data_IF_588799418105
#
_entry.id   IF_588799418105
#
_cell.length_a   1.000
_cell.length_b   1.000
_cell.length_c   1.000
_cell.angle_alpha   90.00
_cell.angle_beta   90.00
_cell.angle_gamma   90.00
#
_symmetry.space_group_name_H-M   'P 1'
#
loop_
_entity.id
_entity.type
_entity.pdbx_description
1 polymer ?
#
# COMPACT_ATOMS: atom_id res chain seq x y z
N UNK A 1 19.80 -11.37 2.02
CA UNK A 1 18.90 -11.95 1.24
C UNK A 1 17.18 -11.37 1.27
N UNK A 2 17.61 -10.26 1.89
CA UNK A 2 16.41 -9.25 2.01
C UNK A 2 16.06 -8.68 0.26
N UNK A 3 17.19 -8.75 -0.09
CA UNK A 3 17.62 -8.58 -1.53
C UNK A 3 16.57 -8.93 -2.72
N UNK A 4 16.38 -10.26 -2.54
CA UNK A 4 15.31 -10.82 -3.52
C UNK A 4 14.13 -10.40 -3.32
N UNK A 5 13.34 -9.96 -1.88
CA UNK A 5 12.41 -9.65 -1.73
C UNK A 5 12.31 -8.49 -2.10
N UNK A 6 12.72 -7.55 -1.63
CA UNK A 6 12.72 -5.65 -2.54
C UNK A 6 13.04 -6.18 -4.33
N UNK A 7 13.94 -6.11 -4.59
CA UNK A 7 13.45 -6.60 -6.38
C UNK A 7 12.21 -7.27 -6.41
N UNK A 8 11.99 -8.82 -5.75
CA UNK A 8 10.69 -8.78 -5.61
C UNK A 8 9.69 -7.81 -5.75
N UNK A 9 9.47 -7.44 -4.39
CA UNK A 9 8.49 -6.09 -4.17
C UNK A 9 8.32 -4.88 -5.49
N UNK A 10 9.22 -4.09 -5.63
CA UNK A 10 9.50 -3.23 -6.65
C UNK A 10 8.84 -3.80 -8.11
N UNK A 11 9.06 -4.88 -8.67
CA UNK A 11 9.15 -5.88 -9.79
C UNK A 11 7.55 -6.11 -9.46
N UNK A 12 6.72 -6.10 -8.30
CA UNK A 12 5.50 -6.36 -8.01
C UNK A 12 5.07 -5.00 -8.12
N UNK A 13 5.71 -4.27 -8.40
CA UNK A 13 4.30 -2.79 -8.47
C UNK A 13 4.63 -1.99 -9.78
N UNK A 14 5.47 -2.71 -10.20
CA UNK A 14 5.76 -2.18 -12.01
C UNK A 14 7.06 -1.16 -11.70
N UNK A 15 7.87 -0.95 -10.61
CA UNK A 15 8.50 0.02 -10.48
C UNK A 15 10.24 -0.59 -11.50
N UNK A 16 10.51 0.59 -12.01
CA UNK A 16 11.63 0.19 -13.56
C UNK A 16 12.70 0.57 -13.30
N UNK A 17 13.16 1.53 -11.51
CA UNK A 17 14.51 2.08 -11.41
C UNK A 17 15.71 1.42 -11.66
N UNK A 18 16.89 1.48 -11.79
CA UNK A 18 18.55 1.46 -11.45
C UNK A 18 18.71 0.92 -10.31
N UNK A 19 19.12 -0.40 -9.90
CA UNK A 19 19.79 -1.47 -9.25
C UNK A 19 20.44 -1.11 -9.31
N UNK A 20 20.84 -1.19 -7.65
CA UNK A 20 22.25 -1.65 -7.06
C UNK A 20 22.22 -1.49 -5.14
N UNK A 21 21.15 -2.09 -4.60
CA UNK A 21 20.85 -1.26 -3.31
C UNK A 21 21.08 -2.14 -2.43
N UNK A 22 22.26 -1.95 -1.42
CA UNK A 22 22.90 -3.11 -0.47
C UNK A 22 23.06 -2.58 0.74
N UNK A 23 23.13 -3.28 2.22
CA UNK A 23 23.30 -4.63 2.66
C UNK A 23 23.42 -5.00 4.04
N UNK A 24 22.57 -5.93 4.44
CA UNK A 24 22.23 -7.19 5.27
C UNK A 24 21.89 -6.79 6.89
N UNK A 25 21.01 -8.02 7.32
CA UNK A 25 21.41 -8.43 8.77
C UNK A 25 20.04 -9.51 8.71
N UNK A 26 20.10 -10.01 10.09
CA UNK A 26 19.96 -11.86 10.36
C UNK A 26 18.24 -11.82 11.00
N UNK A 27 17.57 -12.70 9.73
CA UNK A 27 16.09 -13.60 10.02
C UNK A 27 16.50 -14.29 8.84
N UNK A 28 16.60 -15.55 9.52
CA UNK A 28 16.95 -16.82 8.16
C UNK A 28 16.14 -17.19 7.75
N UNK A 29 14.60 -17.60 7.29
CA UNK A 29 13.87 -17.61 6.22
C UNK A 29 12.98 -16.42 6.36
N UNK A 30 12.62 -15.97 4.61
CA UNK A 30 12.01 -15.04 4.22
C UNK A 30 12.09 -15.16 2.98
N UNK A 31 12.10 -16.08 2.01
CA UNK A 31 11.96 -17.33 0.74
C UNK A 31 10.76 -16.54 0.45
N UNK A 32 9.76 -16.32 0.40
CA UNK A 32 8.60 -16.41 -0.06
C UNK A 32 8.31 -15.26 -1.09
N UNK A 33 7.03 -15.52 -2.04
CA UNK A 33 6.62 -14.61 -2.73
C UNK A 33 5.93 -13.62 -2.36
N UNK A 34 5.61 -12.21 -2.53
CA UNK A 34 4.74 -10.97 -2.55
C UNK A 34 3.22 -11.06 -3.54
N UNK A 35 2.51 -10.82 -3.01
CA UNK A 35 1.45 -11.16 -3.89
C UNK A 35 0.31 -9.46 -3.74
N UNK A 36 0.00 -9.24 -4.87
CA UNK A 36 -0.77 -7.92 -4.74
C UNK A 36 -2.17 -8.02 -5.95
N UNK A 37 -2.99 -7.02 -5.58
CA UNK A 37 -3.95 -7.25 -6.34
C UNK A 37 -4.23 -5.25 -6.52
N UNK A 38 -3.94 -4.86 -7.27
CA UNK A 38 -4.13 -3.47 -7.42
C UNK A 38 -4.46 -2.60 -8.72
N UNK A 39 -4.89 -1.32 -8.83
CA UNK A 39 -4.75 -0.81 -10.49
C UNK A 39 -3.98 0.04 -9.87
N UNK A 40 -2.81 0.20 -10.95
CA UNK A 40 -1.69 1.45 -11.51
C UNK A 40 -2.27 2.24 -12.20
N UNK A 41 -1.63 3.78 -12.12
CA UNK A 41 -1.86 4.86 -12.45
C UNK A 41 -0.41 4.78 -12.80
N UNK A 42 0.09 5.49 -14.59
CA UNK A 42 1.04 5.75 -15.06
C UNK A 42 1.17 5.65 -16.69
N UNK A 43 2.15 5.97 -17.51
CA UNK A 43 2.72 7.14 -16.86
C UNK A 43 2.37 8.61 -16.78
N UNK A 44 2.34 9.38 -15.56
CA UNK A 44 2.06 10.59 -15.28
C UNK A 44 3.09 11.44 -14.65
N UNK A 45 3.05 12.79 -14.79
CA UNK A 45 4.07 13.47 -14.21
C UNK A 45 2.73 13.89 -12.59
N UNK A 46 2.71 14.06 -11.51
CA UNK A 46 1.98 14.53 -10.52
C UNK A 46 2.45 14.56 -9.36
N UNK A 47 2.42 15.29 -8.37
CA UNK A 47 2.43 15.44 -6.66
C UNK A 47 1.89 14.99 -5.89
N UNK A 48 0.95 14.23 -5.84
CA UNK A 48 0.47 13.13 -4.85
C UNK A 48 -1.18 12.49 -5.28
N UNK A 49 -1.25 11.78 -3.88
CA UNK A 49 -2.73 10.63 -4.31
C UNK A 49 -3.32 10.81 -3.13
N UNK A 50 -4.45 10.54 -3.69
CA UNK A 50 -5.70 9.91 -2.28
C UNK A 50 -6.45 9.07 -2.70
N UNK A 51 -7.06 8.45 -2.03
CA UNK A 51 -7.93 6.92 -1.91
C UNK A 51 -8.49 6.72 -0.47
N UNK A 52 -9.52 6.57 -0.31
CA UNK A 52 -10.03 6.01 0.94
C UNK A 52 -10.08 4.01 1.17
N UNK A 53 -9.05 4.04 1.87
CA UNK A 53 -8.52 2.40 1.67
C UNK A 53 -9.71 2.34 2.95
N UNK A 54 -10.71 0.98 2.56
CA UNK A 54 -11.69 -0.16 3.07
C UNK A 54 -10.59 -0.86 4.62
N UNK A 55 -11.51 -0.85 5.65
CA UNK A 55 -10.40 -1.68 6.44
C UNK A 55 -11.03 -2.31 7.26
N UNK A 56 -10.00 -3.64 6.97
CA UNK A 56 -10.54 -5.22 7.47
C UNK A 56 -9.00 -5.61 8.64
N UNK A 57 -9.44 -6.60 9.37
CA UNK A 57 -9.01 -7.37 9.95
C UNK A 57 -8.07 -9.28 9.49
N UNK A 58 -8.17 -9.23 8.72
CA UNK A 58 -7.29 -10.54 8.05
C UNK A 58 -6.49 -11.30 9.35
N UNK A 59 -7.08 -12.58 9.45
CA UNK A 59 -6.24 -13.57 10.07
C UNK A 59 -4.86 -13.58 9.30
N UNK A 60 -3.72 -13.58 9.78
CA UNK A 60 -2.44 -14.36 9.07
C UNK A 60 -1.59 -15.11 10.20
N UNK A 61 -1.13 -15.97 9.70
CA UNK A 61 0.47 -16.74 10.24
C UNK A 61 1.38 -15.72 11.14
N UNK A 62 1.85 -15.64 12.13
CA UNK A 62 3.21 -15.43 12.76
C UNK A 62 4.48 -14.81 11.45
N UNK A 63 4.74 -15.39 10.38
CA UNK A 63 5.57 -15.10 9.42
C UNK A 63 4.62 -14.06 8.48
N UNK A 64 3.26 -14.18 7.99
CA UNK A 64 2.80 -13.74 7.35
C UNK A 64 2.15 -12.36 7.21
N UNK A 65 2.34 -11.19 5.82
CA UNK A 65 1.16 -10.16 6.48
C UNK A 65 0.21 -10.16 5.11
N UNK A 66 -0.92 -9.07 5.41
CA UNK A 66 -2.02 -8.68 4.39
C UNK A 66 -2.29 -7.14 5.02
N UNK A 67 -2.16 -6.64 4.07
CA UNK A 67 -2.16 -5.23 3.89
C UNK A 67 -3.49 -5.03 2.51
N UNK A 68 -3.79 -3.40 2.71
CA UNK A 68 -3.68 -2.48 1.82
C UNK A 68 -2.90 -1.20 1.83
N UNK A 69 -2.66 -0.22 0.65
CA UNK A 69 -1.60 0.99 0.11
C UNK A 69 -1.94 1.43 -0.59
N UNK A 70 -1.50 2.41 -0.46
CA UNK A 70 -1.20 3.37 -1.50
C UNK A 70 0.43 3.79 -1.44
N UNK A 71 0.53 4.53 -2.90
CA UNK A 71 2.19 4.79 -3.10
C UNK A 71 2.55 6.32 -2.87
N UNK A 72 3.74 6.22 -2.41
CA UNK A 72 4.77 5.68 -1.84
C UNK A 72 4.11 4.83 -0.19
N UNK A 73 4.29 3.44 -0.46
CA UNK A 73 3.62 2.30 0.35
C UNK A 73 3.40 2.71 1.16
N UNK A 74 2.11 3.27 1.89
CA UNK A 74 1.64 4.15 3.08
C UNK A 74 0.03 3.34 3.44
N UNK A 75 -0.76 3.14 3.99
CA UNK A 75 -1.78 1.94 4.37
C UNK A 75 -2.05 1.46 5.84
N UNK A 76 -2.58 0.07 5.35
CA UNK A 76 -2.86 -0.35 6.92
C UNK A 76 -2.50 -1.91 6.30
N UNK A 77 -1.79 -2.82 7.67
CA UNK A 77 -1.93 -4.02 7.32
C UNK A 77 -1.14 -4.38 8.72
N UNK A 78 -1.82 -6.18 8.59
CA UNK A 78 -1.73 -6.85 9.74
C UNK A 78 0.06 -7.96 9.87
N UNK A 79 0.43 -7.76 10.77
CA UNK A 79 1.94 -7.84 9.99
C UNK A 79 2.22 -8.26 11.87
N UNK A 80 1.98 -9.76 12.29
CA UNK A 80 2.21 -10.41 13.59
C UNK A 80 3.98 -10.32 13.67
N UNK A 81 4.93 -10.49 12.56
CA UNK A 81 6.39 -10.35 12.63
C UNK A 81 6.87 -8.67 13.32
N UNK A 82 6.02 -7.86 12.74
CA UNK A 82 6.90 -6.68 13.20
C UNK A 82 5.75 -5.99 14.61
N UNK A 83 4.52 -6.30 14.89
CA UNK A 83 4.01 -5.60 15.64
C UNK A 83 3.81 -6.35 16.77
N UNK A 84 4.77 -7.75 16.99
CA UNK A 84 4.19 -8.70 18.38
C UNK A 84 3.48 -8.58 19.15
N UNK A 85 2.28 -8.16 19.05
CA UNK A 85 1.05 -7.71 20.16
C UNK A 85 0.17 -8.86 19.45
N UNK A 86 -0.48 -8.90 18.31
CA UNK A 86 -1.46 -9.76 18.12
C UNK A 86 -1.58 -10.49 16.64
N UNK A 87 -2.43 -11.28 15.87
CA UNK A 87 -2.30 -12.11 14.86
C UNK A 87 -3.52 -11.60 13.85
N UNK A 88 -4.25 -10.22 14.98
CA UNK A 88 -5.26 -9.96 13.99
C UNK A 88 -5.19 -8.19 13.93
N UNK A 89 -4.42 -7.36 14.72
CA UNK A 89 -4.79 -6.00 14.68
C UNK A 89 -3.79 -5.63 13.56
N UNK A 90 -4.39 -4.39 13.45
CA UNK A 90 -4.23 -3.64 12.32
C UNK A 90 -3.64 -2.15 12.30
N UNK A 91 -2.64 -2.05 11.48
CA UNK A 91 -1.43 -0.95 12.14
C UNK A 91 -1.89 -0.04 11.12
N UNK A 92 -1.89 1.27 11.15
CA UNK A 92 -1.44 2.21 10.56
C UNK A 92 0.76 1.54 10.04
N UNK A 93 0.59 2.20 8.76
CA UNK A 93 2.10 1.96 8.79
C UNK A 93 2.22 2.73 7.08
N UNK A 94 3.69 2.85 7.34
CA UNK A 94 4.19 3.55 5.75
C UNK A 94 5.62 2.88 5.69
N UNK A 95 5.62 2.65 4.63
CA UNK A 95 7.28 1.92 3.80
C UNK A 95 7.97 2.80 2.89
N UNK A 96 8.71 3.24 3.59
CA UNK A 96 10.15 4.16 2.64
C UNK A 96 11.51 3.38 2.91
N UNK A 97 12.31 2.96 2.03
CA UNK A 97 13.82 3.56 1.40
C UNK A 97 14.60 4.46 0.81
N UNK A 98 15.69 4.49 0.81
CA UNK A 98 16.85 5.53 0.14
C UNK A 98 16.71 4.51 -1.15
N UNK A 99 16.36 4.80 -2.60
CA UNK A 99 17.29 4.60 -3.50
C UNK A 99 18.58 4.63 -3.74
N UNK A 100 19.43 3.56 -3.41
CA UNK A 100 21.64 2.16 -2.42
C UNK A 100 22.10 1.14 -1.17
N UNK A 101 21.01 1.66 0.29
CA UNK A 101 21.37 0.89 1.46
C UNK A 101 20.09 -0.29 0.86
N UNK A 102 20.09 -1.15 1.56
CA UNK A 102 18.59 -2.61 1.54
C UNK A 102 17.90 -2.28 2.56
N UNK A 103 18.07 -1.30 3.56
CA UNK A 103 17.00 -1.02 4.39
C UNK A 103 16.01 -0.18 4.07
N UNK A 104 14.84 -0.69 3.44
CA UNK A 104 13.67 0.09 3.86
C UNK A 104 12.92 -0.05 5.41
N UNK A 105 12.12 1.16 5.35
CA UNK A 105 11.69 0.80 6.89
C UNK A 105 9.92 0.99 6.98
N UNK A 106 9.42 0.45 8.12
CA UNK A 106 8.07 0.39 8.14
C UNK A 106 7.31 1.56 9.03
N UNK A 107 7.85 1.87 9.63
CA UNK A 107 7.66 2.96 11.06
C UNK A 107 8.64 3.85 11.69
N UNK A 108 8.28 4.56 12.70
CA UNK A 108 9.27 5.78 13.07
C UNK A 108 10.59 4.80 14.19
N UNK A 109 10.89 3.85 13.82
CA UNK A 109 12.04 2.99 14.75
C UNK A 109 13.28 3.56 13.65
N UNK A 110 12.68 3.65 12.15
CA UNK A 110 13.90 4.25 11.27
C UNK A 110 14.20 5.58 11.33
N UNK A 111 14.95 6.08 11.09
CA UNK A 111 15.89 7.97 10.49
C UNK A 111 14.64 8.13 8.98
N UNK A 112 14.27 9.00 8.82
CA UNK A 112 13.88 9.42 7.83
C UNK A 112 12.21 10.09 7.40
N UNK A 113 11.16 9.55 8.53
CA UNK A 113 10.30 9.98 8.63
C UNK A 113 10.45 10.76 9.71
N UNK A 114 9.91 12.34 9.54
CA UNK A 114 9.59 13.26 10.79
C UNK A 114 7.71 13.29 10.89
N UNK A 115 7.79 12.82 12.36
CA UNK A 115 6.08 12.91 12.77
C UNK A 115 5.85 14.33 13.32
N UNK A 116 4.70 14.71 12.59
CA UNK A 116 4.37 16.07 13.40
C UNK A 116 3.21 15.55 13.89
N UNK A 117 2.32 14.81 13.80
CA UNK A 117 1.02 14.62 14.93
C UNK A 117 1.29 13.67 16.21
N UNK A 118 0.76 14.51 17.18
CA UNK A 118 0.95 13.88 18.20
C UNK A 118 -0.47 12.72 18.56
N UNK A 119 -1.21 12.80 17.50
CA UNK A 119 -2.54 12.67 17.91
C UNK A 119 -2.64 10.97 17.23
N UNK A 120 -1.86 10.97 16.19
CA UNK A 120 -1.61 9.57 15.01
C UNK A 120 -0.27 9.16 14.67
N UNK A 121 0.29 8.37 15.53
CA UNK A 121 1.51 7.82 15.00
C UNK A 121 1.41 6.62 13.90
N UNK A 122 2.85 6.57 13.34
CA UNK A 122 2.79 5.52 12.78
C UNK A 122 3.01 3.65 13.39
N UNK A 123 2.29 2.85 12.98
CA UNK A 123 2.06 2.01 13.70
C UNK A 123 1.09 1.79 14.40
N UNK A 124 0.23 2.94 14.43
CA UNK A 124 -1.39 3.24 15.51
C UNK A 124 -2.16 2.11 14.91
N UNK A 125 -2.93 1.74 16.11
CA UNK A 125 -4.03 0.55 16.04
C UNK A 125 -4.67 1.29 15.61
N UNK A 126 -5.48 0.27 14.42
CA UNK A 126 -6.71 0.83 14.04
C UNK A 126 -8.05 -0.03 14.14
N UNK A 127 -9.15 0.83 14.38
CA UNK A 127 -10.38 -0.03 15.02
C UNK A 127 -11.27 0.91 15.08
N UNK A 128 -12.80 0.54 15.14
CA UNK A 128 -12.93 -0.48 14.75
C UNK A 128 -12.74 -1.27 12.82
N UNK A 129 -12.98 -2.31 12.77
CA UNK A 129 -12.46 -2.94 11.68
C UNK A 129 -14.11 -3.03 10.74
N UNK A 130 -14.14 -3.25 9.14
CA UNK A 130 -14.91 -4.16 9.09
C UNK A 130 -16.23 -4.78 8.64
N UNK A 131 -17.06 -5.72 9.09
CA UNK A 131 -17.73 -7.06 9.04
C UNK A 131 -18.25 -7.30 7.54
N UNK A 132 -17.97 -8.79 6.83
CA UNK A 132 -19.00 -9.08 5.82
C UNK A 132 -20.45 -8.88 6.11
N UNK A 133 -20.69 -8.20 5.39
CA UNK A 133 -22.45 -8.12 5.11
C UNK A 133 -22.97 -6.98 6.22
N UNK A 134 -22.21 -6.54 7.02
CA UNK A 134 -22.50 -5.75 7.51
C UNK A 134 -21.40 -4.03 7.63
N UNK A 135 -21.72 -3.63 8.89
CA UNK A 135 -20.84 -2.05 8.84
C UNK A 135 -19.20 -1.90 8.40
N UNK A 136 -18.93 -1.00 7.62
CA UNK A 136 -18.05 -0.67 6.59
C UNK A 136 -17.33 0.57 7.29
N UNK A 137 -16.03 0.39 7.35
CA UNK A 137 -15.12 1.70 7.80
C UNK A 137 -13.87 1.63 6.79
N UNK A 138 -13.47 2.81 7.06
CA UNK A 138 -12.59 3.17 5.84
C UNK A 138 -11.70 4.75 6.83
N UNK A 139 -10.52 4.33 5.82
CA UNK A 139 -9.42 5.45 6.18
C UNK A 139 -9.03 6.01 5.08
N UNK A 140 -8.98 7.35 5.08
CA UNK A 140 -8.65 8.49 4.11
C UNK A 140 -7.30 9.18 3.89
N UNK A 141 -6.77 8.61 3.33
CA UNK A 141 -5.41 9.02 2.90
C UNK A 141 -4.98 9.62 2.37
N UNK A 142 -3.94 10.77 1.98
CA UNK A 142 -3.37 11.63 1.38
C UNK A 142 -1.81 11.49 1.46
N UNK A 143 -1.37 11.12 -0.26
CA UNK A 143 0.03 11.70 -0.01
C UNK A 143 0.21 12.76 -0.83
N UNK A 144 1.14 13.89 -0.73
CA UNK A 144 1.23 14.90 -1.23
C UNK A 144 2.68 15.40 -1.38
N UNK A 145 3.32 16.20 -2.36
CA UNK A 145 4.31 16.77 -1.89
C UNK A 145 4.51 17.79 -1.61
N UNK A 146 4.76 18.72 -0.98
CA UNK A 146 5.16 20.06 -0.61
C UNK A 146 5.95 20.89 -1.62
N UNK A 147 5.56 21.90 -2.67
CA UNK A 147 5.73 22.37 -3.85
C UNK A 147 6.69 23.17 -3.30
N UNK A 148 7.26 23.86 -2.27
CA UNK A 148 8.02 25.14 -1.40
C UNK A 148 9.12 24.41 -1.57
N UNK A 149 9.44 23.42 -0.89
CA UNK A 149 10.72 22.18 -0.35
C UNK A 149 10.96 20.82 -1.09
N UNK A 150 10.01 20.53 -1.65
CA UNK A 150 9.55 18.80 -2.19
C UNK A 150 9.72 17.97 -1.05
N UNK A 151 9.32 18.63 0.33
CA UNK A 151 8.91 16.97 1.10
C UNK A 151 7.52 16.23 1.03
N UNK A 152 7.74 14.93 0.97
CA UNK A 152 6.05 14.34 0.95
C UNK A 152 5.75 13.75 2.16
N UNK A 153 4.33 14.34 2.27
CA UNK A 153 3.66 15.06 3.56
C UNK A 153 2.61 13.25 3.57
N UNK A 154 2.20 12.68 4.38
CA UNK A 154 1.18 11.98 4.65
C UNK A 154 0.31 12.70 5.39
N UNK A 155 -0.76 12.23 5.18
CA UNK A 155 -2.22 12.70 6.38
C UNK A 155 -3.12 11.27 6.46
N UNK A 156 -3.53 11.44 7.63
CA UNK A 156 -4.28 10.77 7.69
C UNK A 156 -5.97 11.27 8.24
N UNK A 157 -7.08 10.96 7.29
CA UNK A 157 -8.92 11.53 7.66
C UNK A 157 -8.38 13.12 7.84
N UNK A 158 -7.47 13.46 6.56
CA UNK A 158 -6.93 14.88 6.75
C UNK A 158 -6.30 15.86 8.00
N UNK A 159 -5.47 14.48 9.32
CA UNK A 159 -4.40 15.34 9.78
C UNK A 159 -3.19 15.09 9.58
N UNK A 160 -2.62 15.98 9.42
CA UNK A 160 -1.06 15.73 8.61
C UNK A 160 -0.29 14.79 9.97
N UNK A 161 -0.31 13.34 9.56
CA UNK A 161 0.70 12.65 10.31
C UNK A 161 2.37 12.95 10.33
N UNK A 162 2.76 13.51 9.39
CA UNK A 162 4.09 13.84 9.54
C UNK A 162 4.96 13.76 7.80
N UNK A 163 5.89 13.86 7.36
CA UNK A 163 6.71 13.68 5.99
C UNK A 163 8.25 13.20 6.26
N UNK A 164 8.22 12.87 5.22
CA UNK A 164 9.88 12.60 4.23
C UNK A 164 10.07 13.72 3.89
N UNK A 165 11.89 13.82 4.42
CA UNK A 165 12.45 14.84 4.05
C UNK A 165 12.93 14.68 1.80
N UNK A 166 12.90 15.65 1.15
CA UNK A 166 13.22 15.78 -0.05
C UNK A 166 14.91 15.28 -0.26
N UNK A 167 15.42 14.86 0.88
CA UNK A 167 16.77 14.35 0.56
C UNK A 167 16.68 13.00 0.63
N UNK A 168 15.94 12.39 1.08
CA UNK A 168 15.57 10.51 0.79
C UNK A 168 15.54 10.35 -0.67
N UNK A 169 14.73 11.14 -1.17
CA UNK A 169 14.82 10.78 -2.72
C UNK A 169 15.31 11.66 -3.97
N UNK A 170 16.15 12.10 -3.58
CA UNK A 170 17.41 13.28 -4.86
C UNK A 170 17.61 12.02 -6.21
N UNK A 171 18.37 10.81 -5.54
CA UNK A 171 18.70 9.78 -6.93
C UNK A 171 17.69 9.37 -7.31
N UNK A 172 16.20 9.41 -6.74
CA UNK A 172 15.29 8.84 -7.52
C UNK A 172 14.47 9.59 -8.68
N UNK A 173 14.76 10.98 -8.05
CA UNK A 173 14.14 11.97 -9.13
C UNK A 173 12.18 12.04 -8.21
N UNK A 174 11.73 11.24 -7.35
CA UNK A 174 10.91 11.66 -6.39
C UNK A 174 10.90 12.82 -5.72
N UNK A 175 12.32 13.54 -5.25
CA UNK A 175 12.32 15.05 -4.78
C UNK A 175 11.32 15.57 -6.09
N UNK A 176 11.37 15.35 -6.86
CA UNK A 176 10.71 16.33 -7.87
C UNK A 176 9.13 16.26 -8.44
N UNK A 177 8.73 15.50 -8.24
CA UNK A 177 7.62 14.44 -8.68
C UNK A 177 7.43 12.99 -8.53
N UNK A 178 6.28 12.66 -8.84
CA UNK A 178 5.97 10.99 -8.91
C UNK A 178 5.77 11.00 -10.53
N UNK A 179 5.94 9.43 -10.95
CA UNK A 179 5.59 9.50 -12.06
C UNK A 179 4.53 8.08 -12.14
N UNK A 180 4.37 7.15 -11.33
CA UNK A 180 3.43 6.19 -11.08
C UNK A 180 3.03 6.34 -9.42
N UNK A 181 1.30 5.60 -9.80
CA UNK A 181 1.15 5.29 -8.43
C UNK A 181 0.47 4.05 -8.46
N UNK A 182 0.04 3.42 -7.14
CA UNK A 182 -0.50 2.45 -7.23
C UNK A 182 -1.79 2.34 -5.76
N UNK A 183 -3.30 1.88 -5.78
CA UNK A 183 -4.13 1.43 -4.89
C UNK A 183 -4.23 0.18 -5.12
N UNK A 184 -4.40 -0.46 -3.69
CA UNK A 184 -4.96 -2.00 -3.53
C UNK A 184 -4.74 -3.04 -2.76
N UNK A 185 -4.61 -4.19 -2.67
CA UNK A 185 -3.92 -4.87 -1.76
C UNK A 185 -2.55 -5.47 -1.86
N UNK A 186 -2.02 -5.81 -0.81
CA UNK A 186 -0.38 -6.60 -0.90
C UNK A 186 -0.35 -7.75 0.43
N UNK A 187 0.01 -8.85 0.04
CA UNK A 187 -0.03 -9.94 1.09
C UNK A 187 1.49 -10.74 0.49
N UNK A 188 2.27 -11.13 2.24
CA UNK A 188 3.52 -12.08 2.40
C UNK A 188 2.99 -13.64 2.76
N UNK A 189 3.95 -14.09 1.98
CA UNK A 189 3.51 -15.70 2.63
C UNK A 189 4.93 -16.47 2.71
N UNK A 190 5.88 -16.99 3.15
CA UNK A 190 6.77 -17.69 3.09
C UNK A 190 6.21 -18.63 2.32
N UNK A 191 7.53 -19.68 1.24
CA UNK A 191 7.06 -20.52 0.38
C UNK A 191 6.78 -21.61 1.35
N UNK A 192 7.15 -22.28 2.30
CA UNK A 192 6.51 -22.97 2.88
C UNK A 192 5.00 -23.20 3.88
N UNK A 193 4.10 -21.92 3.47
CA UNK A 193 3.04 -21.48 4.42
C UNK A 193 2.05 -20.98 2.90
N UNK A 194 0.76 -21.78 3.17
CA UNK A 194 -0.44 -21.54 2.38
C UNK A 194 -0.49 -19.78 2.61
N UNK A 195 -0.43 -18.72 1.39
CA UNK A 195 -1.15 -17.65 1.49
C UNK A 195 -2.36 -17.14 2.07
N UNK A 196 -2.38 -16.11 2.58
CA UNK A 196 -3.71 -15.81 3.82
C UNK A 196 -4.57 -14.98 3.03
N UNK A 197 -5.84 -14.55 3.38
CA UNK A 197 -6.60 -13.96 2.97
C UNK A 197 -6.09 -11.94 3.09
N UNK A 198 -6.41 -11.73 1.19
CA UNK A 198 -6.20 -10.84 1.09
C UNK A 198 -7.45 -9.43 1.39
N UNK A 199 -7.40 -8.46 1.98
CA UNK A 199 -8.45 -7.43 2.71
C UNK A 199 -9.44 -8.07 3.40
N UNK A 200 -10.78 -8.44 2.94
CA UNK A 200 -11.60 -9.36 3.47
C UNK A 200 -11.59 -10.57 2.93
N UNK A 201 -10.41 -11.07 2.59
CA UNK A 201 -10.29 -12.52 1.85
C UNK A 201 -11.75 -13.14 0.78
N UNK A 202 -12.67 -12.11 0.80
CA UNK A 202 -14.08 -12.15 -0.35
C UNK A 202 -13.59 -11.85 -1.73
N UNK A 203 -14.02 -12.36 -2.65
CA UNK A 203 -13.77 -12.11 -3.90
C UNK A 203 -14.01 -10.68 -4.55
N UNK A 204 -13.43 -9.62 -5.44
CA UNK A 204 -13.88 -8.55 -5.93
C UNK A 204 -15.53 -8.21 -6.44
N UNK A 205 -15.96 -9.72 -7.12
CA UNK A 205 -17.42 -10.09 -7.66
C UNK A 205 -18.40 -9.55 -6.87
N UNK A 206 -18.05 -9.72 -5.62
CA UNK A 206 -18.92 -9.67 -4.31
C UNK A 206 -19.36 -7.96 -4.20
N UNK A 207 -18.44 -7.11 -4.24
CA UNK A 207 -18.74 -5.83 -3.89
C UNK A 207 -18.96 -5.37 -2.57
N UNK A 208 -19.67 -4.19 -2.73
CA UNK A 208 -19.45 -3.61 -1.34
C UNK A 208 -20.31 -4.11 -0.08
N UNK A 209 -19.54 -3.62 0.91
CA UNK A 209 -19.61 -4.58 2.30
C UNK A 209 -19.07 -6.30 2.49
N UNK A 210 -18.77 -6.49 1.13
CA UNK A 210 -17.94 -7.66 1.30
C UNK A 210 -16.66 -8.36 1.10
N UNK A 211 -16.38 -7.23 -0.22
CA UNK A 211 -14.93 -6.96 -1.01
C UNK A 211 -14.43 -5.90 -0.10
N UNK A 212 -13.17 -6.07 -0.14
CA UNK A 212 -11.87 -4.73 0.21
C UNK A 212 -12.09 -3.88 -0.81
N UNK A 213 -12.29 -2.77 -1.04
CA UNK A 213 -12.19 -1.81 -1.80
C UNK A 213 -10.99 -0.73 -1.53
N UNK A 214 -11.08 0.38 -2.58
CA UNK A 214 -10.42 1.46 -2.62
C UNK A 214 -11.34 2.59 -3.45
N UNK A 215 -11.80 3.53 -2.49
CA UNK A 215 -12.79 4.22 -3.08
C UNK A 215 -12.05 5.94 -3.39
N UNK A 216 -12.74 6.60 -4.40
CA UNK A 216 -12.15 8.09 -3.95
C UNK A 216 -10.69 8.19 -4.32
N UNK A 217 -10.12 7.39 -5.51
CA UNK A 217 -8.51 7.69 -5.83
C UNK A 217 -8.61 8.63 -6.89
N UNK A 218 -8.30 9.81 -6.35
CA UNK A 218 -7.40 10.81 -6.58
C UNK A 218 -6.42 11.27 -7.25
N UNK A 219 -5.38 11.97 -8.04
CA UNK A 219 -4.56 12.25 -8.14
C UNK A 219 -4.03 14.04 -8.03
N UNK A 220 -3.36 14.31 -7.54
CA UNK A 220 -3.02 15.72 -7.42
C UNK A 220 -1.66 16.34 -8.58
N UNK A 221 -2.16 17.17 -8.89
CA UNK A 221 -1.65 17.45 -10.36
C UNK A 221 -0.44 18.66 -9.37
N UNK A 222 0.49 19.26 -10.30
CA UNK A 222 0.72 20.83 -10.28
C UNK A 222 -0.27 21.82 -9.80
N UNK A 223 -0.15 22.75 -8.78
CA UNK A 223 -0.60 24.05 -8.88
C UNK A 223 -1.90 23.03 -7.72
N UNK A 224 -1.23 21.50 -7.18
CA UNK A 224 -2.19 21.49 -5.76
C UNK A 224 -3.92 21.19 -6.15
N UNK A 225 -4.01 21.01 -7.56
CA UNK A 225 -5.06 21.07 -7.79
C UNK A 225 -5.56 19.49 -7.73
N UNK A 226 -6.45 18.59 -6.98
CA UNK A 226 -7.13 17.08 -6.93
C UNK A 226 -7.94 16.75 -8.08
N UNK A 227 -7.89 15.94 -8.41
CA UNK A 227 -8.07 14.99 -9.85
C UNK A 227 -8.40 13.88 -9.92
N UNK A 228 -9.52 13.38 -10.68
CA UNK A 228 -9.45 11.82 -10.85
C UNK A 228 -8.45 11.67 -11.91
N UNK A 229 -7.94 10.08 -11.82
CA UNK A 229 -7.01 10.12 -13.08
C UNK A 229 -7.66 9.33 -14.05
N UNK A 230 -6.66 9.60 -15.90
CA UNK A 230 -7.02 9.61 -16.60
C UNK A 230 -7.42 7.73 -16.92
N UNK A 231 -8.92 7.76 -17.14
CA UNK A 231 -8.82 5.89 -16.92
C UNK A 231 -7.77 4.91 -18.22
N UNK A 232 -7.55 5.76 -18.90
CA UNK A 232 -6.89 4.89 -20.10
C UNK A 232 -5.00 5.25 -19.69
N UNK A 233 -5.23 5.61 -18.29
CA UNK A 233 -3.87 5.39 -17.91
C UNK A 233 -3.68 4.45 -16.51
N UNK A 234 -5.54 3.65 -16.16
CA UNK A 234 -5.50 3.19 -15.16
C UNK A 234 -5.06 1.28 -15.98
N UNK A 235 -4.52 0.51 -15.04
CA UNK A 235 -4.17 -0.52 -15.64
C UNK A 235 -4.44 -1.91 -13.88
N UNK A 236 -5.11 -2.51 -14.54
CA UNK A 236 -5.11 -3.92 -13.38
C UNK A 236 -4.05 -4.36 -13.35
N UNK A 237 -3.35 -4.76 -12.14
CA UNK A 237 -1.98 -5.37 -11.87
C UNK A 237 -1.99 -6.32 -10.69
N UNK A 238 -2.37 -7.72 -10.73
CA UNK A 238 -3.01 -8.96 -10.18
C UNK A 238 -1.40 -9.75 -10.40
N UNK A 239 -0.39 -10.64 -9.63
CA UNK A 239 0.56 -11.16 -9.49
C UNK A 239 0.20 -12.71 -9.77
N UNK A 240 -1.05 -13.01 -8.94
CA UNK A 240 -1.59 -14.26 -8.67
C UNK A 240 -2.71 -14.41 -9.82
N UNK A 241 -3.72 -14.53 -10.90
CA UNK A 241 -4.30 -14.69 -11.64
C UNK A 241 -4.97 -15.74 -10.60
N UNK A 242 -4.65 -16.78 -9.37
CA UNK A 242 -5.22 -17.76 -9.05
C UNK A 242 -5.70 -17.52 -7.89
N UNK A 243 -4.69 -16.95 -7.11
CA UNK A 243 -5.03 -16.50 -5.60
C UNK A 243 -5.59 -14.95 -5.41
N UNK A 244 -5.40 -13.70 -5.82
CA UNK A 244 -6.54 -12.70 -5.54
C UNK A 244 -6.43 -12.34 -6.85
N UNK A 245 -7.74 -11.69 -6.98
CA UNK A 245 -8.18 -10.48 -7.80
C UNK A 245 -8.50 -8.82 -7.68
N UNK A 246 -8.57 -8.52 -8.45
CA UNK A 246 -8.61 -6.55 -8.65
C UNK A 246 -10.12 -6.80 -9.76
N UNK A 247 -11.01 -5.34 -9.13
CA UNK A 247 -11.82 -5.37 -10.00
C UNK A 247 -12.47 -3.85 -10.05
N UNK A 248 -11.73 -2.70 -11.04
CA UNK A 248 -11.99 -1.54 -11.52
C UNK A 248 -13.25 -0.99 -11.46
N UNK A 249 -14.22 -0.51 -10.83
CA UNK A 249 -15.14 -0.08 -11.75
C UNK A 249 -15.39 1.44 -12.16
N UNK A 250 -15.18 0.86 -13.58
CA UNK A 250 -15.22 2.12 -14.59
C UNK A 250 -17.11 2.81 -14.49
N UNK A 251 -17.25 3.47 -13.43
CA UNK A 251 -18.59 4.08 -13.30
C UNK A 251 -18.37 5.12 -14.41
N UNK A 252 -18.52 5.11 -15.54
CA UNK A 252 -18.32 5.99 -16.87
C UNK A 252 -19.79 6.81 -16.89
N UNK A 253 -20.86 6.52 -16.09
CA UNK A 253 -22.44 7.44 -15.68
C UNK A 253 -22.43 7.90 -14.37
N UNK A 254 -21.58 7.08 -13.30
CA UNK A 254 -22.22 7.59 -12.14
C UNK A 254 -20.12 7.62 -11.75
N UNK A 255 -19.76 8.32 -11.44
CA UNK A 255 -18.30 9.36 -10.94
C UNK A 255 -17.76 8.35 -9.44
N UNK A 256 -18.67 8.04 -8.84
CA UNK A 256 -18.46 7.81 -7.77
C UNK A 256 -18.72 6.38 -7.51
N UNK A 257 -19.02 5.54 -8.09
CA UNK A 257 -18.88 4.16 -8.73
C UNK A 257 -17.36 3.68 -9.06
N UNK A 258 -16.45 4.41 -8.90
CA UNK A 258 -15.14 3.95 -9.06
C UNK A 258 -14.18 4.24 -8.15
N UNK A 259 -14.88 2.97 -7.50
CA UNK A 259 -14.19 1.80 -6.42
C UNK A 259 -13.25 0.83 -7.46
N UNK A 260 -12.11 0.71 -6.72
CA UNK A 260 -11.66 -0.62 -6.62
C UNK A 260 -11.71 -1.70 -6.17
N UNK A 261 -12.28 -2.52 -6.52
CA UNK A 261 -12.48 -4.19 -5.35
C UNK A 261 -11.08 -4.81 -5.63
N UNK A 262 -10.56 -5.17 -4.59
CA UNK A 262 -9.52 -6.42 -4.53
C UNK A 262 -9.56 -7.53 -3.37
N UNK A 263 -9.23 -8.34 -3.22
CA UNK A 263 -9.18 -9.50 -2.67
C UNK A 263 -8.96 -11.20 -2.93
N UNK A 264 -8.82 -12.13 -2.10
CA UNK A 264 -9.07 -13.59 -2.71
C UNK A 264 -8.76 -14.13 -1.09
N UNK A 265 -9.60 -15.66 -1.48
CA UNK A 265 -8.88 -16.55 -0.04
C UNK A 265 -8.10 -16.82 -0.26
N UNK A 266 -7.63 -17.25 1.47
CA UNK A 266 -6.63 -17.76 2.07
C UNK A 266 -6.60 -19.54 1.49
N UNK A 267 -5.01 -20.40 1.44
CA UNK A 267 -4.92 -21.45 1.39
C UNK A 267 -4.20 -21.27 -0.31
N UNK A 268 -4.07 -20.49 -1.07
CA UNK A 268 -3.53 -20.70 -2.03
C UNK A 268 -2.11 -20.91 -1.80
N UNK A 269 -1.53 -21.63 -3.18
CA UNK A 269 0.02 -22.07 -3.52
C UNK A 269 0.27 -21.85 -5.06
N UNK A 270 1.54 -21.23 -5.31
CA UNK A 270 1.72 -21.14 -6.42
C UNK A 270 2.71 -22.30 -7.19
N UNK A 271 2.38 -23.61 -7.57
CA UNK A 271 2.35 -24.14 -8.18
C UNK A 271 3.14 -24.05 -9.73
#
# INVERSE_FOLDING_TARGET
MQDLMLAKRLKSIGFNGPLNFLTERNNTDVTGPYYVATVNFGPSNFYGVKGNLNLWGPQVSQDQMSGAFMAVAVGWMVDPSLYQISQYHVHLYAYWGKDNDKSGCYDITCPGFVQVSKTIPLGALLQPVSVYNGTQYEIRLSLYQDLANGDWWFAYNDENVGYWPASLFLDSGFDKRANYAAWGGQVYSPVTEKAPVMGSGNWPREGLSKAAYVNSIKVITGFKKVIDPEINRLKARETSLKCYRTLYGNGDKEPWLRTLYYGGDAGCIET
#
